data_IF_402051836166
#
_entry.id   IF_402051836166
#
_cell.length_a   1.000
_cell.length_b   1.000
_cell.length_c   1.000
_cell.angle_alpha   90.00
_cell.angle_beta   90.00
_cell.angle_gamma   90.00
#
_symmetry.space_group_name_H-M   'P 1'
#
loop_
_entity.id
_entity.type
_entity.pdbx_description
1 polymer ?
#
# COMPACT_ATOMS: atom_id res chain seq x y z
N UNK A 1 -11.56 19.93 3.24
CA UNK A 1 -11.69 21.34 2.43
C UNK A 1 -13.23 20.95 1.24
N UNK A 2 -14.24 21.63 1.41
CA UNK A 2 -15.26 21.89 0.21
C UNK A 2 -15.08 23.59 -0.70
N UNK A 3 -15.13 22.98 -1.84
CA UNK A 3 -15.13 24.48 -2.97
C UNK A 3 -16.88 24.59 -3.10
N UNK A 4 -17.74 25.25 -3.15
CA UNK A 4 -19.33 25.02 -3.60
C UNK A 4 -20.18 24.28 -2.78
N UNK A 5 -21.15 23.17 -3.68
CA UNK A 5 -22.21 22.62 -3.15
C UNK A 5 -21.04 21.02 -2.95
N UNK A 6 -19.83 20.51 -3.84
CA UNK A 6 -19.58 19.34 -3.34
C UNK A 6 -17.93 19.31 -2.80
N UNK A 7 -17.45 18.25 -2.48
CA UNK A 7 -16.28 17.93 -1.68
C UNK A 7 -15.43 17.43 -2.53
N UNK A 8 -14.16 18.45 -2.72
CA UNK A 8 -13.26 18.26 -3.73
C UNK A 8 -13.06 16.52 -3.40
N UNK A 9 -12.77 16.37 -2.48
CA UNK A 9 -12.64 14.98 -2.08
C UNK A 9 -13.55 13.98 -3.19
N UNK A 10 -14.33 14.37 -3.08
CA UNK A 10 -15.78 13.48 -4.14
C UNK A 10 -15.25 13.56 -5.39
N UNK A 11 -15.24 14.59 -5.58
CA UNK A 11 -14.97 14.60 -7.35
C UNK A 11 -13.75 14.23 -7.53
N UNK A 12 -12.90 14.47 -7.01
CA UNK A 12 -11.31 13.16 -7.31
C UNK A 12 -11.55 11.89 -7.41
N UNK A 13 -12.69 10.86 -6.91
CA UNK A 13 -13.18 9.74 -7.25
C UNK A 13 -13.94 8.97 -7.38
N UNK A 14 -14.76 10.36 -7.86
CA UNK A 14 -16.25 9.86 -8.99
C UNK A 14 -16.39 10.36 -10.06
N UNK A 15 -15.16 10.18 -10.57
CA UNK A 15 -15.05 10.66 -11.95
C UNK A 15 -15.44 9.74 -12.95
N UNK A 16 -16.13 10.07 -14.33
CA UNK A 16 -17.01 9.10 -14.99
C UNK A 16 -17.83 8.26 -14.13
N UNK A 17 -18.19 8.14 -12.64
CA UNK A 17 -19.65 7.93 -12.41
C UNK A 17 -20.96 8.63 -12.93
N UNK A 18 -21.99 7.95 -13.21
CA UNK A 18 -23.43 8.18 -12.62
C UNK A 18 -23.65 8.01 -11.34
N UNK A 19 -24.85 8.86 -10.85
CA UNK A 19 -25.25 8.69 -9.57
C UNK A 19 -27.06 7.81 -9.45
N UNK A 20 -27.26 7.23 -9.13
CA UNK A 20 -28.48 6.87 -8.95
C UNK A 20 -28.60 6.47 -7.75
N UNK A 21 -30.08 7.05 -6.55
CA UNK A 21 -30.04 6.72 -5.28
C UNK A 21 -31.53 5.73 -5.31
N UNK A 22 -31.27 4.57 -4.44
CA UNK A 22 -32.36 3.74 -4.42
C UNK A 22 -32.35 3.07 -3.05
N UNK A 23 -33.44 2.96 -2.43
CA UNK A 23 -33.90 2.17 -1.38
C UNK A 23 -34.06 0.39 -1.51
N UNK A 24 -32.79 -0.10 -1.80
CA UNK A 24 -32.72 -1.52 -1.98
C UNK A 24 -33.63 -2.38 -0.97
N UNK A 25 -34.19 -1.75 0.63
CA UNK A 25 -35.17 -2.54 1.35
C UNK A 25 -36.82 -2.54 0.62
N UNK A 26 -36.86 -1.37 0.03
CA UNK A 26 -38.36 -1.24 -0.62
C UNK A 26 -37.99 -2.22 -1.64
N UNK A 27 -39.32 -2.45 -2.55
CA UNK A 27 -39.58 -3.74 -3.24
C UNK A 27 -39.37 -3.15 -4.93
N UNK A 28 -39.74 -1.81 -4.72
CA UNK A 28 -39.61 -1.05 -5.98
C UNK A 28 -37.62 -0.64 -6.06
N UNK A 29 -37.48 -0.25 -5.21
CA UNK A 29 -36.14 0.22 -5.58
C UNK A 29 -35.02 -1.15 -5.41
N UNK A 30 -35.14 -2.36 -5.20
CA UNK A 30 -34.97 -3.45 -5.06
C UNK A 30 -35.08 -4.23 -6.75
N UNK A 31 -36.51 -3.71 -7.22
CA UNK A 31 -36.57 -4.23 -9.09
C UNK A 31 -35.77 -3.71 -9.45
N UNK A 32 -35.40 -1.87 -9.46
CA UNK A 32 -34.47 -1.21 -10.29
C UNK A 32 -33.16 -2.06 -9.72
N UNK A 33 -32.92 -2.46 -9.37
CA UNK A 33 -31.72 -2.80 -9.47
C UNK A 33 -30.97 -3.92 -9.83
N UNK A 34 -32.15 -4.86 -9.79
CA UNK A 34 -32.06 -6.38 -10.40
C UNK A 34 -32.53 -5.86 -12.07
N UNK A 35 -32.85 -4.93 -12.27
CA UNK A 35 -33.09 -4.29 -14.04
C UNK A 35 -31.69 -4.19 -14.35
N UNK A 36 -30.57 -3.22 -13.12
CA UNK A 36 -29.40 -2.72 -13.52
C UNK A 36 -28.50 -4.24 -13.38
N UNK A 37 -29.06 -5.02 -12.48
CA UNK A 37 -27.84 -6.26 -12.73
C UNK A 37 -27.66 -7.15 -13.98
N UNK A 38 -29.17 -6.99 -14.95
CA UNK A 38 -29.27 -8.30 -15.98
C UNK A 38 -28.85 -7.02 -16.83
N UNK A 39 -28.49 -5.99 -17.02
CA UNK A 39 -27.33 -5.28 -18.20
C UNK A 39 -26.05 -5.01 -17.39
N UNK A 40 -25.54 -5.18 -16.35
CA UNK A 40 -23.95 -5.11 -15.94
C UNK A 40 -23.32 -6.04 -16.04
N UNK A 41 -21.91 -5.92 -16.40
CA UNK A 41 -20.84 -6.89 -16.18
C UNK A 41 -20.50 -7.32 -14.34
N UNK A 42 -21.11 -6.36 -13.93
CA UNK A 42 -20.25 -6.35 -12.26
C UNK A 42 -21.00 -5.39 -11.29
N UNK A 43 -21.02 -6.51 -10.21
CA UNK A 43 -21.18 -5.51 -8.83
C UNK A 43 -20.04 -5.34 -8.25
N UNK A 44 -19.63 -3.91 -7.48
CA UNK A 44 -18.96 -3.62 -6.81
C UNK A 44 -19.39 -2.65 -5.33
N UNK A 45 -18.76 -3.49 -4.40
CA UNK A 45 -19.07 -2.56 -2.93
C UNK A 45 -17.56 -2.58 -1.87
N UNK A 46 -18.14 -1.84 -1.15
CA UNK A 46 -16.73 -1.56 -0.24
C UNK A 46 -17.53 -1.68 1.45
N UNK A 47 -18.31 -2.74 1.52
CA UNK A 47 -19.16 -2.35 2.51
C UNK A 47 -18.36 -3.37 3.79
N UNK A 48 -18.58 -3.14 4.63
CA UNK A 48 -18.54 -4.19 6.02
C UNK A 48 -18.45 -5.92 5.33
N UNK A 49 -17.70 -6.53 5.89
CA UNK A 49 -17.82 -8.20 4.80
C UNK A 49 -19.31 -8.89 5.06
N UNK A 50 -20.22 -8.39 5.95
CA UNK A 50 -21.39 -9.07 6.91
C UNK A 50 -22.59 -8.82 5.77
N UNK A 51 -21.95 -7.24 5.41
CA UNK A 51 -22.78 -6.70 4.58
C UNK A 51 -23.53 -7.22 3.05
N UNK A 52 -22.81 -7.49 2.58
CA UNK A 52 -23.06 -7.82 0.85
C UNK A 52 -24.32 -8.80 1.53
N UNK A 53 -24.26 -9.78 2.44
CA UNK A 53 -25.18 -10.60 2.19
C UNK A 53 -26.35 -10.51 2.79
N UNK A 54 -26.42 -9.60 3.61
CA UNK A 54 -27.62 -8.97 4.30
C UNK A 54 -28.51 -8.02 3.30
N UNK A 55 -27.55 -7.42 2.10
CA UNK A 55 -28.30 -6.90 1.17
C UNK A 55 -28.67 -7.71 0.19
N UNK A 56 -27.99 -9.09 -0.49
CA UNK A 56 -28.60 -9.68 -1.06
C UNK A 56 -27.33 -9.09 -2.74
N UNK A 57 -26.57 -9.09 -2.57
CA UNK A 57 -25.69 -8.33 -3.49
C UNK A 57 -24.31 -9.34 -3.74
N UNK A 58 -24.65 -10.69 -3.51
CA UNK A 58 -23.50 -11.44 -3.58
C UNK A 58 -23.74 -12.21 -5.20
N UNK A 59 -22.79 -12.95 -5.59
CA UNK A 59 -22.97 -13.86 -6.56
C UNK A 59 -24.05 -14.93 -7.15
N UNK A 60 -24.44 -15.71 -5.35
CA UNK A 60 -25.69 -16.58 -4.85
C UNK A 60 -26.90 -15.73 -5.37
N UNK A 61 -27.10 -14.52 -4.96
CA UNK A 61 -27.95 -13.62 -4.93
C UNK A 61 -28.38 -13.34 -6.28
N UNK A 62 -27.41 -13.11 -6.89
CA UNK A 62 -27.79 -12.65 -8.12
C UNK A 62 -27.71 -13.47 -9.64
N UNK A 63 -27.03 -14.54 -9.41
CA UNK A 63 -26.51 -15.33 -10.64
C UNK A 63 -28.10 -15.68 -11.45
N UNK A 64 -29.14 -15.93 -10.79
CA UNK A 64 -30.24 -15.79 -11.24
C UNK A 64 -31.06 -14.88 -12.60
N UNK A 65 -30.53 -13.89 -11.96
CA UNK A 65 -30.74 -12.37 -13.10
C UNK A 65 -29.68 -12.18 -14.12
N UNK A 66 -28.47 -12.77 -13.67
CA UNK A 66 -27.17 -12.47 -14.65
C UNK A 66 -26.11 -13.88 -14.60
N UNK A 67 -25.78 -14.91 -15.04
CA UNK A 67 -25.22 -15.80 -14.57
C UNK A 67 -24.03 -15.51 -14.54
N UNK A 68 -23.42 -14.39 -15.93
CA UNK A 68 -22.10 -14.02 -16.02
C UNK A 68 -22.17 -12.93 -15.17
N UNK A 69 -22.53 -12.62 -13.87
CA UNK A 69 -22.49 -11.11 -13.00
C UNK A 69 -21.27 -11.60 -12.54
N UNK A 70 -19.95 -11.05 -12.13
CA UNK A 70 -18.86 -10.33 -11.39
C UNK A 70 -19.31 -10.02 -9.91
N UNK A 71 -19.23 -10.29 -8.79
CA UNK A 71 -19.66 -9.50 -7.23
C UNK A 71 -18.03 -9.15 -6.80
N UNK A 72 -17.76 -8.23 -6.47
CA UNK A 72 -16.66 -8.00 -6.40
C UNK A 72 -16.63 -7.18 -4.45
N UNK A 73 -16.43 -7.57 -3.77
CA UNK A 73 -16.62 -6.93 -2.30
C UNK A 73 -14.96 -6.97 -1.69
N UNK A 74 -15.01 -5.47 -1.57
CA UNK A 74 -13.64 -4.93 -1.07
C UNK A 74 -13.73 -4.60 0.51
N UNK A 75 -13.44 -4.99 1.47
CA UNK A 75 -13.53 -5.10 3.01
C UNK A 75 -12.84 -4.76 3.87
N UNK A 76 -12.80 -4.11 5.41
CA UNK A 76 -11.46 -4.31 6.29
C UNK A 76 -10.89 -5.75 6.48
N UNK A 77 -11.74 -6.52 6.36
CA UNK A 77 -11.07 -8.27 7.17
C UNK A 77 -11.48 -9.34 6.14
N UNK A 78 -11.98 -8.83 4.94
CA UNK A 78 -13.10 -10.22 3.94
C UNK A 78 -14.01 -10.66 4.88
N UNK A 79 -15.43 -11.25 3.95
CA UNK A 79 -16.29 -11.65 3.95
C UNK A 79 -16.88 -12.95 4.69
N UNK A 80 -15.69 -13.41 5.34
CA UNK A 80 -16.05 -14.93 6.05
C UNK A 80 -14.65 -14.35 7.33
N UNK A 81 -14.68 -15.72 8.16
CA UNK A 81 -13.60 -15.28 9.75
C UNK A 81 -13.97 -14.58 10.20
N UNK A 82 -13.42 -14.86 11.37
CA UNK A 82 -14.06 -14.35 12.96
C UNK A 82 -14.27 -12.56 13.12
N UNK A 83 -13.66 -11.83 12.00
CA UNK A 83 -13.61 -10.55 12.03
C UNK A 83 -14.17 -9.70 11.17
N UNK A 84 -14.71 -10.69 10.26
CA UNK A 84 -15.83 -10.07 9.34
C UNK A 84 -16.83 -9.04 9.15
N UNK A 85 -17.41 -9.20 10.57
CA UNK A 85 -18.32 -8.22 10.80
C UNK A 85 -17.44 -6.89 11.42
N UNK A 86 -16.12 -6.85 11.50
CA UNK A 86 -15.37 -5.70 12.12
C UNK A 86 -15.58 -4.48 11.10
N UNK A 87 -15.36 -3.45 11.40
CA UNK A 87 -15.13 -2.09 10.55
C UNK A 87 -13.58 -2.09 10.19
N UNK A 88 -13.00 -1.73 9.29
CA UNK A 88 -11.77 -1.66 8.44
C UNK A 88 -11.72 -0.28 8.32
N UNK A 89 -10.64 0.46 8.50
CA UNK A 89 -10.05 2.06 8.06
C UNK A 89 -8.65 1.62 7.63
N UNK A 90 -8.45 2.60 6.84
CA UNK A 90 -6.87 2.45 6.23
C UNK A 90 -5.96 2.54 7.60
N UNK A 91 -6.18 3.29 8.13
CA UNK A 91 -5.66 3.77 9.52
C UNK A 91 -5.53 2.66 10.62
N UNK A 92 -6.12 2.07 10.91
CA UNK A 92 -6.22 0.98 12.35
C UNK A 92 -5.79 0.04 11.32
N UNK A 93 -5.96 -0.48 10.07
CA UNK A 93 -5.11 -1.29 9.55
C UNK A 93 -3.79 -1.07 9.12
N UNK A 94 -3.33 0.18 9.01
CA UNK A 94 -1.99 0.05 9.40
C UNK A 94 -1.35 -0.05 10.22
N UNK A 95 -1.55 0.01 11.46
CA UNK A 95 -1.55 -0.25 12.84
C UNK A 95 -1.39 -1.66 13.18
N UNK A 96 -2.66 -2.38 12.74
CA UNK A 96 -2.73 -3.72 12.91
C UNK A 96 -2.00 -4.94 12.16
N UNK A 97 -1.81 -4.58 11.02
CA UNK A 97 -0.29 -4.97 9.57
C UNK A 97 0.70 -4.80 10.12
N UNK A 98 1.25 -3.43 10.99
CA UNK A 98 2.77 -3.47 11.60
C UNK A 98 3.44 -2.28 10.97
N UNK A 99 2.55 -1.73 9.47
CA UNK A 99 3.35 -0.61 9.34
C UNK A 99 4.04 0.53 9.74
N UNK A 100 2.94 0.94 10.83
CA UNK A 100 3.58 1.57 11.52
C UNK A 100 4.76 1.92 12.66
N UNK A 101 4.96 0.50 12.28
CA UNK A 101 6.69 -0.08 13.28
C UNK A 101 7.68 -0.11 12.27
N UNK A 102 7.48 0.47 10.86
CA UNK A 102 8.36 0.46 10.18
C UNK A 102 9.01 1.89 9.33
N UNK A 103 7.80 2.82 9.88
CA UNK A 103 7.24 3.90 9.54
C UNK A 103 7.90 5.25 10.35
N UNK A 104 8.58 6.41 10.15
CA UNK A 104 8.75 6.77 11.14
C UNK A 104 10.33 6.71 11.58
N UNK A 105 10.79 7.84 12.87
CA UNK A 105 11.37 7.68 13.34
C UNK A 105 11.86 6.92 14.52
N UNK A 106 12.80 5.71 15.02
CA UNK A 106 12.59 4.88 16.15
C UNK A 106 12.27 5.65 17.41
N UNK A 107 12.48 7.15 17.80
CA UNK A 107 12.19 7.53 19.19
C UNK A 107 11.30 8.23 18.89
N UNK A 108 10.18 8.41 18.07
CA UNK A 108 8.78 8.86 18.02
C UNK A 108 7.87 8.13 18.21
N UNK A 109 6.64 8.54 18.01
CA UNK A 109 5.47 7.67 17.85
C UNK A 109 5.21 6.86 16.71
N UNK A 110 4.02 5.76 16.55
CA UNK A 110 4.00 5.37 15.61
C UNK A 110 3.44 6.00 14.66
N UNK A 111 3.70 5.79 13.38
CA UNK A 111 3.49 6.78 11.91
C UNK A 111 2.84 5.97 11.05
N UNK A 112 1.66 6.75 10.58
CA UNK A 112 1.32 5.65 9.68
C UNK A 112 1.46 6.61 8.08
N UNK A 113 1.47 6.10 6.90
CA UNK A 113 1.90 6.64 5.94
C UNK A 113 0.93 8.22 5.53
N UNK A 114 2.04 9.13 5.17
CA UNK A 114 0.74 10.43 4.30
C UNK A 114 -0.30 9.70 4.06
N UNK A 115 -0.33 9.37 3.12
CA UNK A 115 -1.36 9.04 2.31
C UNK A 115 -2.32 7.27 2.69
N UNK A 116 -3.67 7.51 2.49
CA UNK A 116 -4.43 6.31 3.22
C UNK A 116 -3.87 5.07 2.02
N UNK A 117 -2.26 4.44 2.43
CA UNK A 117 -2.10 3.40 1.33
C UNK A 117 -2.87 1.94 1.19
N UNK A 118 -3.00 1.75 2.39
CA UNK A 118 -3.71 0.19 3.06
C UNK A 118 -5.39 0.33 1.81
N UNK A 119 -6.39 1.58 2.04
CA UNK A 119 -7.28 1.81 0.95
C UNK A 119 -7.02 1.92 -0.43
N UNK A 120 -5.57 2.36 -0.70
CA UNK A 120 -5.31 2.33 -2.30
C UNK A 120 -4.69 1.35 -2.51
N UNK A 121 -4.37 0.00 -1.94
CA UNK A 121 -3.23 -1.14 -2.37
C UNK A 121 -4.36 -2.22 -2.28
N UNK A 122 -5.45 -1.99 -1.46
CA UNK A 122 -7.08 -2.76 -1.76
C UNK A 122 -7.78 -2.05 -2.71
N UNK A 123 -7.81 -1.54 -2.95
CA UNK A 123 -8.59 -0.78 -4.09
C UNK A 123 -7.99 -1.49 -5.32
N UNK A 124 -6.01 -1.74 -5.58
CA UNK A 124 -5.84 -1.83 -6.49
C UNK A 124 -5.91 -3.51 -6.96
N UNK A 125 -5.87 -4.09 -5.48
CA UNK A 125 -6.14 -5.66 -5.62
C UNK A 125 -7.91 -5.97 -5.90
N UNK A 126 -8.39 -5.14 -5.56
CA UNK A 126 -10.04 -4.89 -6.02
C UNK A 126 -10.60 -4.69 -7.48
N UNK A 127 -9.30 -4.17 -7.96
CA UNK A 127 -9.55 -3.87 -9.69
C UNK A 127 -8.61 -4.96 -10.02
N UNK A 128 -8.42 -5.72 -9.78
CA UNK A 128 -7.56 -6.50 -10.41
C UNK A 128 -8.20 -7.57 -10.32
N UNK A 129 -8.97 -8.17 -8.84
CA UNK A 129 -9.74 -9.48 -8.82
C UNK A 129 -10.93 -9.24 -9.60
N UNK A 130 -11.33 -8.30 -9.94
CA UNK A 130 -12.64 -7.95 -10.48
C UNK A 130 -12.37 -8.13 -12.12
N UNK A 131 -11.30 -7.55 -13.09
CA UNK A 131 -10.93 -7.77 -14.18
C UNK A 131 -10.58 -9.15 -13.96
N UNK A 132 -9.81 -10.23 -13.41
CA UNK A 132 -9.88 -11.50 -13.90
C UNK A 132 -11.02 -12.24 -13.43
N UNK A 133 -12.03 -11.72 -12.22
CA UNK A 133 -13.66 -12.51 -12.53
C UNK A 133 -13.97 -12.03 -13.79
N UNK A 134 -14.10 -10.96 -14.54
CA UNK A 134 -14.60 -10.56 -15.95
C UNK A 134 -14.73 -10.98 -16.78
N UNK A 135 -12.80 -11.31 -16.65
CA UNK A 135 -12.23 -12.19 -17.86
C UNK A 135 -12.62 -13.72 -17.86
N UNK A 136 -12.81 -14.62 -16.56
CA UNK A 136 -13.10 -15.58 -16.35
C UNK A 136 -14.85 -15.81 -16.52
N UNK A 137 -15.52 -14.58 -16.19
CA UNK A 137 -16.64 -14.87 -16.82
C UNK A 137 -17.34 -14.73 -18.39
N UNK A 138 -16.54 -13.95 -19.11
CA UNK A 138 -16.46 -13.90 -20.37
C UNK A 138 -16.23 -15.14 -21.14
N UNK A 139 -15.39 -15.72 -20.42
CA UNK A 139 -14.68 -17.31 -20.82
C UNK A 139 -15.12 -18.04 -21.10
N UNK A 140 -15.88 -18.23 -19.92
CA UNK A 140 -16.98 -19.38 -19.10
C UNK A 140 -18.37 -19.10 -19.22
N UNK A 141 -18.90 -18.22 -19.39
CA UNK A 141 -20.49 -17.73 -19.11
C UNK A 141 -20.82 -17.36 -17.79
N UNK A 142 -19.82 -17.82 -16.87
CA UNK A 142 -20.06 -17.79 -15.24
C UNK A 142 -19.89 -17.26 -14.87
N UNK A 143 -20.33 -16.13 -13.86
CA UNK A 143 -19.75 -15.16 -13.15
C UNK A 143 -18.97 -15.80 -11.61
N UNK A 144 -18.94 -15.10 -10.75
CA UNK A 144 -18.72 -15.19 -9.19
C UNK A 144 -18.25 -14.09 -8.59
N UNK A 145 -18.01 -14.43 -6.97
CA UNK A 145 -17.79 -13.59 -6.11
C UNK A 145 -16.00 -13.44 -6.37
N UNK A 146 -15.87 -11.73 -5.90
CA UNK A 146 -14.13 -11.24 -5.41
C UNK A 146 -13.98 -11.12 -4.08
N UNK A 147 -13.53 -12.08 -3.12
CA UNK A 147 -13.80 -11.32 -1.87
C UNK A 147 -12.60 -10.90 -1.39
N UNK A 148 -12.32 -8.88 -0.99
CA UNK A 148 -10.75 -8.40 -1.26
C UNK A 148 -10.83 -8.11 0.00
N UNK A 149 -9.91 -8.28 1.16
CA UNK A 149 -9.39 -7.79 2.26
C UNK A 149 -8.61 -6.54 1.91
N UNK A 150 -8.91 -5.46 3.12
CA UNK A 150 -7.97 -4.35 2.95
C UNK A 150 -6.68 -4.99 3.83
N UNK A 151 -6.96 -5.76 4.88
CA UNK A 151 -5.83 -6.35 5.96
C UNK A 151 -4.93 -7.45 5.29
N UNK A 152 -5.63 -8.17 4.64
CA UNK A 152 -4.68 -9.37 3.63
C UNK A 152 -3.94 -8.76 2.99
N UNK A 153 -4.64 -7.47 2.30
CA UNK A 153 -3.66 -6.51 0.68
C UNK A 153 -2.50 -5.67 1.63
N UNK A 154 -2.63 -5.30 2.82
CA UNK A 154 -1.89 -4.51 3.89
C UNK A 154 -0.51 -5.65 3.94
N UNK A 155 -1.50 -6.57 4.72
CA UNK A 155 0.14 -7.86 4.77
C UNK A 155 0.66 -8.45 3.65
N UNK A 156 -0.04 -8.70 2.75
CA UNK A 156 0.53 -8.67 1.32
C UNK A 156 2.14 -7.72 0.71
N UNK A 157 1.49 -6.56 1.31
CA UNK A 157 2.62 -5.28 0.74
C UNK A 157 3.73 -5.36 1.80
N UNK A 158 3.62 -5.99 3.10
CA UNK A 158 4.86 -6.49 3.62
C UNK A 158 6.12 -6.98 3.03
N UNK A 159 5.72 -7.44 1.56
CA UNK A 159 6.51 -8.30 1.07
C UNK A 159 7.84 -8.86 1.93
N UNK A 160 9.13 -8.92 1.50
CA UNK A 160 10.28 -9.05 1.94
C UNK A 160 10.19 -8.84 3.30
N UNK A 161 9.81 -7.60 4.08
CA UNK A 161 10.18 -7.88 5.09
C UNK A 161 9.30 -8.57 6.17
N UNK A 162 8.50 -9.34 5.58
CA UNK A 162 7.48 -10.62 6.42
C UNK A 162 8.18 -11.44 6.41
N UNK A 163 8.87 -11.89 4.91
CA UNK A 163 9.71 -13.06 4.80
C UNK A 163 11.09 -13.11 4.98
N UNK A 164 11.55 -11.94 5.47
CA UNK A 164 12.71 -12.12 6.57
C UNK A 164 12.58 -11.97 7.74
N UNK A 165 11.35 -11.79 8.03
CA UNK A 165 11.00 -11.98 9.88
C UNK A 165 10.65 -13.21 9.95
N UNK A 166 9.74 -13.89 9.20
CA UNK A 166 9.78 -15.20 9.13
C UNK A 166 10.50 -16.46 8.86
N UNK A 167 11.82 -15.93 8.33
CA UNK A 167 12.62 -16.83 8.00
C UNK A 167 14.22 -16.85 8.30
N UNK A 168 14.52 -15.89 9.14
CA UNK A 168 15.27 -15.34 9.93
C UNK A 168 15.28 -15.07 10.67
N UNK A 169 16.47 -14.14 11.67
CA UNK A 169 16.35 -13.48 13.04
C UNK A 169 16.23 -12.11 13.10
N UNK A 170 15.78 -11.97 11.89
CA UNK A 170 15.33 -9.86 11.40
C UNK A 170 14.36 -9.60 12.03
N UNK A 171 14.17 -8.84 12.90
CA UNK A 171 13.60 -8.11 13.72
C UNK A 171 13.32 -6.90 12.96
N UNK A 172 12.05 -6.41 12.31
CA UNK A 172 11.44 -5.29 11.66
C UNK A 172 11.57 -3.92 12.83
N UNK A 173 12.32 -3.01 12.50
CA UNK A 173 11.85 -1.82 13.29
C UNK A 173 12.08 -0.61 12.73
N UNK A 174 12.00 0.62 13.12
CA UNK A 174 11.87 1.72 12.29
C UNK A 174 13.12 2.07 12.44
N UNK A 175 13.88 3.03 11.40
CA UNK A 175 14.92 3.38 11.34
C UNK A 175 15.36 4.44 11.21
N UNK A 176 16.25 5.48 11.47
CA UNK A 176 16.83 6.70 11.72
C UNK A 176 16.59 7.09 10.33
N UNK A 177 16.68 8.42 9.69
CA UNK A 177 16.81 8.93 8.37
C UNK A 177 15.91 7.79 7.35
N UNK A 178 14.90 7.49 7.72
CA UNK A 178 14.22 6.20 6.69
C UNK A 178 15.30 5.15 5.79
N UNK A 179 16.68 4.67 6.87
CA UNK A 179 17.57 4.09 6.30
C UNK A 179 17.02 2.82 5.73
N UNK A 180 17.59 2.10 4.74
CA UNK A 180 16.74 0.54 4.48
C UNK A 180 17.53 -0.18 5.41
N UNK A 181 17.08 -1.47 5.90
CA UNK A 181 17.81 -2.10 7.18
C UNK A 181 19.02 -3.18 6.22
N UNK A 182 19.39 -3.31 5.27
CA UNK A 182 20.28 -4.06 4.78
C UNK A 182 21.37 -3.27 3.98
N UNK A 183 20.88 -2.24 3.54
CA UNK A 183 21.65 -1.49 2.09
C UNK A 183 22.30 -0.37 2.90
N UNK A 184 23.59 -0.23 2.77
CA UNK A 184 24.62 1.43 3.30
C UNK A 184 25.03 1.71 2.59
N UNK A 185 25.60 3.21 2.03
CA UNK A 185 24.14 4.11 2.38
C UNK A 185 23.08 3.98 1.17
N UNK A 186 21.95 3.98 1.80
CA UNK A 186 20.59 3.96 1.62
C UNK A 186 19.67 4.72 2.70
N UNK A 187 19.29 5.81 2.44
CA UNK A 187 18.69 7.08 3.48
C UNK A 187 18.34 8.02 2.93
N UNK A 188 17.89 9.21 4.33
CA UNK A 188 17.64 10.49 3.73
C UNK A 188 19.11 10.73 4.42
N UNK A 189 19.88 12.06 4.09
CA UNK A 189 21.11 13.07 4.76
C UNK A 189 20.39 14.36 4.24
N UNK A 190 20.85 15.04 5.88
CA UNK A 190 21.00 16.14 5.97
C UNK A 190 21.61 17.08 5.02
N UNK A 191 21.98 18.50 4.43
CA UNK A 191 22.32 19.17 3.91
C UNK A 191 22.91 20.48 4.62
N UNK A 192 23.31 21.23 4.11
CA UNK A 192 23.28 22.92 4.73
C UNK A 192 21.89 23.26 5.05
N UNK A 193 20.79 23.18 3.80
CA UNK A 193 19.69 23.89 3.45
C UNK A 193 18.33 23.17 3.52
N UNK A 194 18.14 21.65 3.60
CA UNK A 194 17.94 20.58 3.48
C UNK A 194 17.94 19.51 3.63
N UNK A 195 17.14 18.34 3.04
CA UNK A 195 17.23 17.22 2.93
C UNK A 195 17.38 16.53 1.90
N UNK A 196 18.33 15.45 1.36
CA UNK A 196 18.37 14.65 0.71
C UNK A 196 18.71 12.84 0.33
N UNK A 197 18.28 12.73 -0.76
CA UNK A 197 18.04 11.01 -0.75
C UNK A 197 19.38 10.43 -0.87
N UNK A 198 20.16 9.56 -0.41
CA UNK A 198 21.14 8.66 -1.31
C UNK A 198 20.73 6.83 -1.16
N UNK A 199 20.84 6.50 -2.45
CA UNK A 199 20.53 4.93 -2.54
C UNK A 199 21.77 4.10 -3.78
N UNK A 200 22.75 3.75 -2.39
CA UNK A 200 23.68 2.97 -3.37
C UNK A 200 22.79 1.26 -3.20
N UNK A 201 22.21 1.20 -4.40
CA UNK A 201 21.49 -0.14 -4.50
C UNK A 201 22.50 -1.21 -5.20
N UNK A 202 23.65 -1.04 -5.55
CA UNK A 202 24.78 -1.53 -6.49
C UNK A 202 25.91 -1.77 -5.75
N UNK A 203 27.32 -2.08 -5.69
CA UNK A 203 28.79 -1.74 -5.52
C UNK A 203 29.31 -0.67 -6.10
N UNK A 204 28.86 -0.49 -7.46
CA UNK A 204 29.50 0.35 -8.20
C UNK A 204 28.63 1.52 -8.20
N UNK A 205 27.64 2.10 -7.60
CA UNK A 205 26.69 3.26 -7.30
C UNK A 205 27.52 3.77 -5.30
N UNK A 206 28.31 2.61 -5.10
CA UNK A 206 29.17 3.01 -4.10
C UNK A 206 30.58 3.93 -4.07
N UNK A 207 31.12 3.15 -5.45
CA UNK A 207 32.80 3.82 -6.03
C UNK A 207 31.79 5.22 -6.42
N UNK A 208 30.98 5.52 -6.96
CA UNK A 208 30.11 7.14 -8.00
C UNK A 208 30.36 7.77 -6.95
N UNK A 209 29.33 7.35 -5.34
CA UNK A 209 29.65 8.01 -4.41
C UNK A 209 30.44 8.61 -4.37
N UNK A 210 31.73 8.13 -3.60
CA UNK A 210 32.93 8.35 -3.22
C UNK A 210 33.76 9.41 -4.09
N UNK A 211 33.26 9.00 -5.27
CA UNK A 211 33.84 9.57 -5.77
C UNK A 211 33.60 11.32 -6.57
N UNK A 212 32.11 10.64 -6.51
CA UNK A 212 31.47 12.53 -6.83
C UNK A 212 31.50 13.33 -5.45
N UNK A 213 31.67 12.76 -4.50
CA UNK A 213 31.93 13.70 -2.59
C UNK A 213 33.34 13.98 -2.36
N UNK A 214 34.07 13.49 -3.24
CA UNK A 214 35.78 13.63 -3.08
C UNK A 214 36.13 12.79 -2.33
N UNK A 215 35.95 11.89 -2.20
CA UNK A 215 36.42 10.57 -0.60
C UNK A 215 36.59 9.25 -1.16
N UNK A 216 37.38 8.72 -2.15
CA UNK A 216 37.72 8.00 -2.88
C UNK A 216 38.37 6.80 -2.16
N UNK A 217 39.00 6.99 -0.96
CA UNK A 217 39.65 6.25 0.18
C UNK A 217 38.82 5.42 1.29
N UNK A 218 37.29 5.99 0.92
CA UNK A 218 36.30 5.15 1.45
C UNK A 218 35.93 3.93 0.83
N UNK A 219 35.88 3.80 -0.28
CA UNK A 219 35.93 3.02 -1.30
C UNK A 219 37.25 2.00 -1.15
N UNK A 220 38.44 2.53 -0.76
CA UNK A 220 39.73 1.55 -0.52
C UNK A 220 39.67 1.06 0.47
N UNK A 221 39.27 1.43 1.68
CA UNK A 221 38.82 0.86 3.17
C UNK A 221 38.16 -0.33 3.36
N UNK A 222 39.02 -1.42 3.99
CA UNK A 222 38.31 -2.96 3.95
C UNK A 222 36.81 -2.74 4.77
N UNK A 223 36.95 -1.47 5.48
CA UNK A 223 35.61 -1.65 6.62
C UNK A 223 34.12 -1.29 5.52
N UNK A 224 34.72 -0.54 3.84
CA UNK A 224 33.20 -0.32 3.34
C UNK A 224 33.83 -0.82 2.15
N UNK A 225 34.26 -1.58 1.59
CA UNK A 225 34.48 -2.02 0.25
C UNK A 225 33.32 -2.99 -0.13
N UNK A 226 32.39 -4.04 0.64
CA UNK A 226 31.53 -4.19 0.26
C UNK A 226 30.35 -4.29 1.14
N UNK A 227 28.83 -4.31 0.66
CA UNK A 227 27.66 -4.53 1.32
C UNK A 227 27.66 -4.88 3.09
N UNK A 228 28.33 -6.58 3.00
CA UNK A 228 28.27 -6.57 3.99
C UNK A 228 29.11 -5.56 5.10
N UNK A 229 30.57 -4.97 4.66
CA UNK A 229 31.14 -4.50 5.22
C UNK A 229 30.51 -2.91 5.77
N UNK A 230 30.34 -2.73 5.16
CA UNK A 230 29.34 -0.79 5.16
C UNK A 230 28.45 -1.29 6.33
N UNK A 231 27.35 -2.58 6.28
CA UNK A 231 26.21 -2.75 7.26
C UNK A 231 27.19 -2.87 8.56
N UNK A 232 28.26 -3.60 8.95
CA UNK A 232 28.56 -3.89 9.96
C UNK A 232 29.19 -2.66 10.43
N UNK A 233 29.95 -1.83 9.61
CA UNK A 233 30.49 -0.40 10.16
C UNK A 233 29.61 0.71 10.07
N UNK A 234 28.39 0.65 9.66
CA UNK A 234 26.99 1.38 9.03
C UNK A 234 27.26 3.29 9.93
N UNK A 235 27.40 2.57 11.28
CA UNK A 235 26.94 3.84 12.60
C UNK A 235 28.12 4.48 12.46
N UNK A 236 29.46 4.34 12.05
CA UNK A 236 30.75 5.07 11.44
C UNK A 236 30.65 5.35 10.26
N UNK A 237 30.31 5.16 9.35
CA UNK A 237 30.48 5.15 7.79
C UNK A 237 29.30 6.54 7.39
N UNK A 238 28.00 5.83 8.06
CA UNK A 238 27.03 7.26 8.45
C UNK A 238 27.24 8.44 9.02
N UNK A 239 28.22 8.17 10.53
CA UNK A 239 28.33 9.40 10.51
C UNK A 239 29.44 10.32 9.68
N UNK A 240 30.19 9.75 9.05
CA UNK A 240 31.54 10.14 7.99
C UNK A 240 30.21 10.78 6.93
N UNK A 241 29.63 10.25 6.47
CA UNK A 241 28.83 10.80 5.27
C UNK A 241 28.08 12.12 5.88
N UNK A 242 27.08 11.73 7.03
CA UNK A 242 26.59 13.45 7.72
C UNK A 242 27.39 14.35 7.53
N UNK A 243 28.53 14.04 8.37
CA UNK A 243 29.64 15.08 8.39
C UNK A 243 30.32 15.78 6.44
N UNK A 244 30.23 15.16 6.09
CA UNK A 244 30.34 15.50 4.36
C UNK A 244 29.39 16.07 3.88
N UNK A 245 28.18 15.43 4.14
CA UNK A 245 26.83 16.29 3.54
C UNK A 245 26.36 17.65 3.96
N UNK A 246 26.95 17.55 5.26
CA UNK A 246 25.58 19.25 5.60
C UNK A 246 26.91 19.95 5.06
N UNK A 247 27.90 20.28 4.88
CA UNK A 247 28.71 21.27 4.49
C UNK A 247 28.52 22.27 3.41
N UNK A 248 27.33 21.63 2.41
CA UNK A 248 27.17 22.15 0.91
C UNK A 248 25.68 21.50 0.96
N UNK A 249 24.91 23.02 0.50
CA UNK A 249 23.55 22.87 -0.06
C UNK A 249 23.04 21.63 -0.87
N UNK A 250 21.82 21.42 -0.67
CA UNK A 250 20.81 20.37 -1.70
C UNK A 250 21.65 20.16 -2.71
N UNK A 251 21.63 21.41 -3.23
CA UNK A 251 21.62 22.15 -4.72
C UNK A 251 22.76 21.46 -5.43
N UNK A 252 23.88 21.25 -4.42
CA UNK A 252 25.34 21.21 -4.80
C UNK A 252 25.73 19.60 -5.18
N UNK A 253 24.67 18.94 -4.07
CA UNK A 253 24.76 17.01 -4.52
C UNK A 253 23.86 16.41 -5.53
N UNK A 254 22.76 17.79 -5.75
CA UNK A 254 22.20 17.11 -7.20
C UNK A 254 22.37 17.21 -8.30
#
# INVERSE_FOLDING_TARGET
>A
MAEGENSVFFETFNRNKRSLSLNLNSESGRRVFEDLVRSSDAVYSNLRGDVPAKMRIRYDDLKHLNPAIVCCSLSGFGMTGPRATDPGYDYILQGIAGWMSLTGDPDGPPTKSGLSMVDYSGGFVAAISLLAGLHAARRDGVGGDCDVSLFDSAVTMLTYVAAWQMNSDFVPARMRNSSHPSLVPFQNFEAADGWFVVACAKEKFWERLVEAIGHEELAESEDYRTFSDRRVNREELLSRLNAIFIEKPVSHWL
#
